data_IF_522103155415
#
_entry.id   IF_522103155415
#
_cell.length_a   1.000
_cell.length_b   1.000
_cell.length_c   1.000
_cell.angle_alpha   90.00
_cell.angle_beta   90.00
_cell.angle_gamma   90.00
#
_symmetry.space_group_name_H-M   'P 1'
#
loop_
_entity.id
_entity.type
_entity.pdbx_description
1 polymer ?
#
# COMPACT_ATOMS: atom_id res chain seq x y z
N UNK A 1 -5.64 25.59 -2.78
CA UNK A 1 -6.86 26.80 -3.80
C UNK A 1 -8.13 25.65 -3.08
N UNK A 2 -8.95 26.10 -1.93
CA UNK A 2 -10.14 25.61 -1.75
C UNK A 2 -11.30 25.77 -2.57
N UNK A 3 -11.47 24.89 -3.38
CA UNK A 3 -12.75 24.88 -4.06
C UNK A 3 -13.82 24.42 -3.59
N UNK A 4 -14.54 25.66 -3.56
CA UNK A 4 -16.04 25.86 -2.05
C UNK A 4 -16.92 25.34 -2.86
N UNK A 5 -17.39 23.87 -3.12
CA UNK A 5 -18.45 23.53 -4.17
C UNK A 5 -20.20 24.34 -3.49
N UNK A 6 -20.89 24.44 -4.94
CA UNK A 6 -22.05 25.08 -4.19
C UNK A 6 -22.93 23.96 -4.20
N UNK A 7 -22.69 23.02 -3.58
CA UNK A 7 -24.26 22.22 -3.20
C UNK A 7 -23.50 21.50 -1.58
N UNK A 8 -22.91 22.54 -0.81
CA UNK A 8 -22.77 22.44 0.57
C UNK A 8 -21.95 20.72 1.46
N UNK A 9 -21.15 20.39 0.11
CA UNK A 9 -20.32 19.19 0.45
C UNK A 9 -19.22 19.65 1.28
N UNK A 10 -18.76 18.58 2.22
CA UNK A 10 -17.30 19.13 2.86
C UNK A 10 -16.42 19.62 2.00
N UNK A 11 -14.90 19.70 2.77
CA UNK A 11 -13.84 19.93 1.92
C UNK A 11 -13.61 18.33 1.05
N UNK A 12 -12.74 18.55 -0.12
CA UNK A 12 -12.68 16.63 -0.34
C UNK A 12 -11.42 16.40 0.33
N UNK A 13 -11.26 15.11 0.85
CA UNK A 13 -10.26 14.51 1.72
C UNK A 13 -9.26 13.85 0.42
N UNK A 14 -8.21 14.38 0.68
CA UNK A 14 -7.40 13.54 -0.16
C UNK A 14 -6.48 13.28 0.70
N UNK A 15 -6.31 13.29 1.90
CA UNK A 15 -5.60 12.44 2.67
C UNK A 15 -5.53 10.81 2.96
N UNK A 16 -4.58 9.71 3.47
CA UNK A 16 -4.50 8.18 3.82
C UNK A 16 -5.73 8.49 4.52
N UNK A 17 -6.17 7.12 4.14
CA UNK A 17 -7.03 6.45 4.88
C UNK A 17 -6.65 6.16 6.05
N UNK A 18 -7.41 5.70 7.52
CA UNK A 18 -6.93 5.24 8.83
C UNK A 18 -6.83 3.96 8.31
N UNK A 19 -5.69 3.40 8.88
CA UNK A 19 -5.04 1.83 8.86
C UNK A 19 -6.16 1.27 9.11
N UNK A 20 -6.44 -0.13 8.13
CA UNK A 20 -7.82 -1.04 8.55
C UNK A 20 -7.08 -1.81 9.76
N UNK A 21 -8.25 -2.40 10.19
CA UNK A 21 -8.10 -3.15 11.72
C UNK A 21 -7.35 -4.53 10.99
N UNK A 22 -6.21 -5.08 12.06
CA UNK A 22 -5.43 -6.09 11.89
C UNK A 22 -5.70 -7.50 12.14
N UNK A 23 -4.94 -8.38 12.51
CA UNK A 23 -5.93 -10.12 13.19
C UNK A 23 -4.66 -9.54 14.64
N UNK A 24 -5.06 -10.28 15.66
CA UNK A 24 -4.98 -10.12 16.79
C UNK A 24 -2.99 -10.13 16.95
N UNK A 25 -2.67 -9.50 17.97
CA UNK A 25 -0.89 -9.21 17.63
C UNK A 25 -1.03 -10.50 18.53
N UNK A 26 0.33 -11.47 18.04
CA UNK A 26 1.00 -12.88 18.50
C UNK A 26 1.59 -12.39 19.51
N UNK A 27 1.14 -13.71 20.67
CA UNK A 27 1.61 -13.51 21.88
C UNK A 27 3.18 -13.31 22.02
N UNK A 28 3.90 -14.08 21.26
CA UNK A 28 5.60 -13.94 20.82
C UNK A 28 5.96 -12.38 20.79
N UNK A 29 4.98 -11.80 19.76
CA UNK A 29 5.70 -10.05 19.36
C UNK A 29 5.26 -9.47 20.08
N UNK A 30 4.09 -9.45 21.22
CA UNK A 30 3.94 -9.09 22.46
C UNK A 30 4.78 -9.05 23.31
N UNK A 31 5.42 -10.28 23.75
CA UNK A 31 6.62 -11.04 24.88
C UNK A 31 7.69 -9.70 24.32
N UNK A 32 8.20 -10.00 22.96
CA UNK A 32 9.54 -8.93 22.81
C UNK A 32 9.47 -7.59 23.07
N UNK A 33 8.22 -6.91 22.56
CA UNK A 33 7.63 -5.76 22.56
C UNK A 33 7.70 -5.43 24.43
N UNK A 34 7.39 -6.34 25.11
CA UNK A 34 6.99 -6.14 26.69
C UNK A 34 8.37 -5.74 27.41
N UNK A 35 8.89 -6.89 26.70
CA UNK A 35 10.99 -6.97 27.67
C UNK A 35 11.72 -5.96 26.93
N UNK A 36 10.88 -4.72 26.12
CA UNK A 36 11.66 -3.81 25.64
C UNK A 36 11.24 -2.62 26.65
N UNK A 37 10.14 -2.73 26.79
CA UNK A 37 9.41 -1.37 27.64
C UNK A 37 10.00 -0.84 28.70
N UNK A 38 10.99 -1.46 29.18
CA UNK A 38 11.62 -0.51 30.38
C UNK A 38 13.26 0.03 30.30
N UNK A 39 13.43 -0.36 28.18
CA UNK A 39 14.58 0.42 27.65
C UNK A 39 14.62 2.10 28.03
N UNK A 40 15.72 2.83 28.84
CA UNK A 40 15.10 3.79 28.87
C UNK A 40 15.95 5.06 27.52
N UNK A 41 16.98 3.69 27.05
CA UNK A 41 17.96 4.93 25.89
C UNK A 41 16.77 4.45 24.75
N UNK A 42 17.10 6.07 23.70
CA UNK A 42 16.43 6.13 22.57
C UNK A 42 17.18 4.96 21.96
N UNK A 43 16.51 4.23 20.53
CA UNK A 43 16.87 4.41 19.17
C UNK A 43 17.75 4.91 18.81
N UNK A 44 18.91 4.68 17.85
CA UNK A 44 19.65 5.52 17.27
C UNK A 44 18.73 5.59 15.97
N UNK A 45 19.11 6.69 15.40
CA UNK A 45 18.45 7.20 14.18
C UNK A 45 18.77 5.92 12.85
N UNK A 46 17.98 5.74 12.30
CA UNK A 46 18.45 4.70 11.39
C UNK A 46 18.61 3.30 11.85
N UNK A 47 18.56 3.00 13.12
CA UNK A 47 17.98 1.59 13.39
C UNK A 47 19.21 1.22 14.44
N UNK A 48 19.20 0.30 15.39
CA UNK A 48 20.24 -0.04 16.26
C UNK A 48 20.68 -1.28 15.49
N UNK A 49 21.96 -1.73 15.76
CA UNK A 49 22.80 -3.01 15.17
C UNK A 49 21.71 -3.89 15.17
N UNK A 50 20.68 -4.30 15.94
CA UNK A 50 19.78 -6.04 16.07
C UNK A 50 18.81 -5.28 14.82
N UNK A 51 17.90 -4.41 14.94
CA UNK A 51 17.36 -4.18 13.29
C UNK A 51 17.66 -4.35 12.02
N UNK A 52 18.64 -3.51 12.45
CA UNK A 52 19.87 -3.56 10.87
C UNK A 52 20.50 -4.75 10.43
N UNK A 53 20.92 -5.48 11.15
CA UNK A 53 21.09 -6.93 11.02
C UNK A 53 19.86 -8.00 10.37
N UNK A 54 18.90 -7.89 10.74
CA UNK A 54 17.80 -8.35 10.58
C UNK A 54 17.02 -7.82 9.64
N UNK A 55 17.22 -7.28 9.50
CA UNK A 55 16.56 -6.24 7.60
C UNK A 55 17.78 -7.18 7.17
N UNK A 56 18.97 -7.12 7.10
CA UNK A 56 19.96 -7.53 6.14
C UNK A 56 19.53 -9.15 5.75
N UNK A 57 18.86 -9.86 7.01
CA UNK A 57 18.97 -11.24 6.56
C UNK A 57 17.45 -11.59 5.97
N UNK A 58 16.85 -10.36 6.53
CA UNK A 58 15.31 -10.34 5.65
C UNK A 58 15.37 -10.00 4.28
N UNK A 59 16.19 -9.38 3.64
CA UNK A 59 16.62 -9.37 2.08
C UNK A 59 17.56 -10.44 1.52
N UNK A 60 18.13 -10.78 2.78
CA UNK A 60 19.12 -11.76 1.73
C UNK A 60 18.12 -13.32 1.71
N UNK A 61 17.05 -13.20 2.02
CA UNK A 61 16.39 -14.71 2.35
C UNK A 61 15.55 -14.32 0.75
N UNK A 62 16.10 -13.17 0.66
CA UNK A 62 14.50 -12.59 -0.85
C UNK A 62 15.30 -12.31 -2.25
N UNK A 63 17.01 -12.69 -2.09
CA UNK A 63 17.83 -12.44 -3.36
C UNK A 63 18.78 -11.38 -2.84
N UNK A 64 18.38 -10.51 -2.22
CA UNK A 64 19.15 -9.28 -2.19
C UNK A 64 20.39 -8.94 -1.02
N UNK A 65 21.43 -9.28 -1.24
CA UNK A 65 22.26 -9.00 -0.62
C UNK A 65 22.54 -7.69 -0.27
N UNK A 66 22.53 -7.57 1.58
CA UNK A 66 22.60 -6.44 1.73
C UNK A 66 23.94 -6.51 2.88
N UNK A 67 24.41 -4.67 2.81
CA UNK A 67 25.36 -4.52 3.62
C UNK A 67 24.80 -3.67 4.58
N UNK A 68 24.58 -3.70 5.87
CA UNK A 68 24.29 -2.73 6.90
C UNK A 68 23.98 -1.61 6.92
N UNK A 69 26.05 -0.66 6.41
CA UNK A 69 26.04 0.49 5.94
C UNK A 69 24.95 1.14 4.97
N UNK A 70 24.11 0.14 3.73
CA UNK A 70 23.33 0.23 3.42
C UNK A 70 21.83 0.64 3.76
N UNK A 71 21.76 0.17 4.80
CA UNK A 71 20.06 0.34 5.71
C UNK A 71 20.01 1.10 6.60
N UNK A 72 18.79 1.05 6.33
CA UNK A 72 18.10 2.65 7.53
C UNK A 72 16.75 2.02 7.82
N UNK A 73 16.12 2.13 9.03
CA UNK A 73 14.94 1.74 9.77
C UNK A 73 14.31 3.33 10.31
N UNK A 74 12.97 3.73 10.04
CA UNK A 74 12.24 4.47 10.73
C UNK A 74 10.97 4.44 11.06
N UNK A 75 10.24 5.32 11.64
CA UNK A 75 8.74 4.75 12.11
C UNK A 75 7.76 5.25 11.37
N UNK A 76 8.02 3.84 10.21
CA UNK A 76 6.94 3.89 8.85
C UNK A 76 7.82 4.41 7.58
N UNK A 77 6.92 3.61 6.46
CA UNK A 77 7.89 4.20 5.48
C UNK A 77 7.01 5.83 4.89
N UNK A 78 6.48 6.26 5.45
CA UNK A 78 6.30 7.71 5.38
C UNK A 78 7.08 8.55 5.27
N UNK A 79 7.89 7.92 6.75
CA UNK A 79 9.21 8.68 7.04
C UNK A 79 10.39 8.56 6.32
N UNK A 80 10.59 7.45 5.92
CA UNK A 80 11.83 7.50 4.60
C UNK A 80 11.26 7.87 3.27
N UNK A 81 10.13 7.91 2.77
CA UNK A 81 9.62 8.42 1.92
C UNK A 81 9.96 10.39 1.92
N UNK A 82 9.50 10.90 3.33
CA UNK A 82 9.55 12.11 2.93
C UNK A 82 10.88 12.60 3.15
N UNK A 83 11.89 11.41 4.05
CA UNK A 83 13.45 11.45 3.13
C UNK A 83 13.80 11.59 2.35
N UNK A 84 13.45 10.47 1.57
CA UNK A 84 14.48 10.39 0.29
C UNK A 84 13.50 11.24 -0.53
N UNK A 85 12.70 11.82 -0.79
CA UNK A 85 12.11 12.78 -1.76
C UNK A 85 12.55 14.18 -0.80
N UNK A 86 12.54 14.40 -0.14
CA UNK A 86 13.54 15.59 0.44
C UNK A 86 15.01 15.79 0.14
N UNK A 87 16.18 14.39 0.40
CA UNK A 87 17.43 14.42 -0.18
C UNK A 87 17.78 14.27 -1.55
N UNK A 88 16.39 13.50 -2.74
CA UNK A 88 16.93 13.15 -3.97
C UNK A 88 16.56 15.10 -4.65
N UNK A 89 15.18 15.40 -3.94
CA UNK A 89 15.05 16.92 -4.63
C UNK A 89 13.97 16.35 -5.78
N UNK A 90 13.49 17.77 -6.94
CA UNK A 90 12.79 17.36 -8.07
C UNK A 90 11.45 17.12 -7.78
N UNK A 91 11.18 16.84 -9.11
CA UNK A 91 9.54 16.21 -8.96
C UNK A 91 9.01 14.68 -8.57
N UNK A 92 8.19 14.28 -8.30
CA UNK A 92 7.83 12.53 -7.89
C UNK A 92 6.80 12.40 -8.90
N UNK A 93 7.42 10.83 -9.55
CA UNK A 93 6.31 10.68 -10.75
C UNK A 93 5.71 9.26 -9.42
N UNK A 94 4.65 9.13 -9.78
CA UNK A 94 3.88 8.17 -9.27
C UNK A 94 3.04 7.19 -9.81
N UNK A 95 2.34 5.87 -9.83
CA UNK A 95 1.51 5.41 -10.65
C UNK A 95 -0.05 6.17 -10.32
N UNK A 96 -0.94 5.86 -11.23
CA UNK A 96 -2.69 6.38 -10.69
C UNK A 96 -3.02 4.95 -11.31
N UNK A 97 -3.74 4.12 -10.52
CA UNK A 97 -3.96 4.75 -8.83
C UNK A 97 -2.51 4.89 -8.27
N UNK A 98 -2.18 4.66 -7.05
CA UNK A 98 -0.91 4.62 -5.87
C UNK A 98 -1.14 4.68 -4.56
N UNK A 99 -0.21 4.03 -3.60
CA UNK A 99 -0.47 4.08 -2.25
C UNK A 99 -0.83 5.19 -1.85
N UNK A 100 -2.43 5.44 -1.29
CA UNK A 100 -2.29 6.95 -0.38
C UNK A 100 -1.60 8.09 -0.09
N UNK A 101 -0.59 7.19 0.45
CA UNK A 101 0.45 8.27 1.59
C UNK A 101 1.46 8.79 0.79
N UNK A 102 1.82 8.33 -0.46
CA UNK A 102 3.37 8.56 -1.29
C UNK A 102 2.86 10.49 -2.03
N UNK A 103 1.41 10.95 -2.91
CA UNK A 103 1.86 12.27 -3.06
C UNK A 103 1.58 12.98 -1.81
N UNK A 104 0.67 12.87 -0.51
CA UNK A 104 0.54 13.82 0.74
C UNK A 104 2.30 14.27 0.95
N UNK A 105 3.10 13.66 0.92
CA UNK A 105 4.35 13.59 1.60
C UNK A 105 5.35 14.47 0.69
N UNK A 106 4.92 14.32 -0.51
CA UNK A 106 6.19 15.19 -1.47
C UNK A 106 5.60 16.44 -1.80
N UNK A 107 3.99 16.48 -1.45
CA UNK A 107 3.23 18.01 -1.88
C UNK A 107 3.57 18.57 -0.71
N UNK A 108 3.69 18.06 0.72
CA UNK A 108 4.31 18.66 2.48
C UNK A 108 5.54 19.53 1.93
N UNK A 109 6.59 18.82 1.14
CA UNK A 109 7.90 19.50 0.83
C UNK A 109 7.50 20.34 -0.41
N UNK A 110 6.15 20.52 -0.78
CA UNK A 110 5.99 21.68 -1.95
C UNK A 110 6.39 21.16 -3.82
N UNK A 111 7.18 19.52 -3.40
CA UNK A 111 7.27 19.03 -4.91
C UNK A 111 6.01 18.63 -5.50
N UNK A 112 6.19 18.89 -6.79
CA UNK A 112 5.26 18.22 -7.70
C UNK A 112 5.06 16.85 -7.57
N UNK A 113 4.02 16.43 -7.97
CA UNK A 113 3.31 14.98 -7.80
C UNK A 113 2.84 14.97 -9.24
N UNK A 114 3.56 14.12 -10.11
CA UNK A 114 2.81 13.75 -11.20
C UNK A 114 2.47 12.44 -11.59
N UNK A 115 1.05 11.98 -12.00
CA UNK A 115 0.56 10.90 -11.76
C UNK A 115 0.94 10.44 -13.42
N UNK A 116 1.19 9.03 -13.16
CA UNK A 116 1.64 7.93 -14.70
C UNK A 116 0.16 7.35 -15.04
N UNK A 117 0.20 7.35 -16.29
CA UNK A 117 -1.30 6.23 -16.62
C UNK A 117 -0.42 5.22 -16.15
N UNK A 118 -2.04 3.99 -15.50
CA UNK A 118 -1.37 2.75 -15.13
C UNK A 118 -2.88 2.19 -15.67
N UNK A 119 -2.57 1.30 -16.60
CA UNK A 119 -3.63 0.34 -16.68
C UNK A 119 -3.66 -1.14 -16.03
N UNK A 120 -4.98 -1.39 -16.03
CA UNK A 120 -5.40 -1.98 -14.81
C UNK A 120 -4.62 -3.47 -15.35
N UNK A 121 -4.66 -3.60 -16.27
CA UNK A 121 -3.68 -4.67 -16.32
C UNK A 121 -2.29 -5.10 -15.72
N UNK A 122 -1.92 -3.62 -15.38
CA UNK A 122 -0.40 -3.88 -15.43
C UNK A 122 0.13 -3.98 -14.08
N UNK A 123 -0.53 -4.22 -12.81
CA UNK A 123 -0.54 -4.43 -11.71
C UNK A 123 -0.10 -3.40 -10.85
N UNK A 124 -0.08 -2.27 -11.48
CA UNK A 124 0.46 -1.11 -10.18
C UNK A 124 1.67 -0.36 -10.97
N UNK A 125 2.20 -0.98 -11.93
CA UNK A 125 3.12 -0.45 -13.24
C UNK A 125 3.16 0.54 -14.22
N UNK A 126 3.69 1.83 -14.33
CA UNK A 126 3.20 2.46 -15.35
C UNK A 126 3.27 1.75 -16.43
N UNK A 127 3.09 1.94 -18.03
CA UNK A 127 3.82 1.42 -19.08
C UNK A 127 4.27 2.77 -19.36
N UNK A 128 5.96 1.58 -19.91
CA UNK A 128 6.99 2.71 -20.02
C UNK A 128 6.77 4.01 -20.99
N UNK A 129 6.02 3.57 -22.39
CA UNK A 129 5.67 5.03 -23.22
C UNK A 129 5.19 5.95 -22.36
N UNK A 130 3.79 5.66 -21.60
CA UNK A 130 3.38 6.71 -21.03
C UNK A 130 4.15 7.25 -19.68
N UNK A 131 4.82 6.72 -18.89
CA UNK A 131 6.09 7.23 -18.16
C UNK A 131 7.24 8.10 -18.81
N UNK A 132 7.65 7.95 -20.31
CA UNK A 132 8.82 8.58 -20.96
C UNK A 132 7.86 9.63 -21.93
N UNK A 133 6.49 9.53 -21.98
CA UNK A 133 5.80 10.77 -22.56
C UNK A 133 5.57 11.86 -20.94
N UNK A 134 5.04 10.89 -19.79
CA UNK A 134 5.32 12.04 -18.76
C UNK A 134 6.39 12.47 -18.69
N UNK A 135 7.48 12.20 -18.67
CA UNK A 135 8.93 12.82 -18.20
C UNK A 135 9.21 14.07 -18.84
N UNK A 136 8.82 13.78 -20.65
CA UNK A 136 9.11 14.76 -21.75
C UNK A 136 8.24 15.96 -21.36
N UNK A 137 6.77 15.94 -21.13
CA UNK A 137 5.75 16.65 -20.62
C UNK A 137 6.60 17.68 -19.65
N UNK A 138 6.76 16.67 -18.34
CA UNK A 138 6.93 17.54 -17.35
C UNK A 138 8.42 18.69 -17.40
N UNK A 139 9.27 18.06 -18.18
CA UNK A 139 10.56 19.02 -18.60
C UNK A 139 10.72 19.83 -19.42
N UNK A 140 9.49 19.55 -20.30
CA UNK A 140 8.98 20.81 -21.87
C UNK A 140 8.19 21.75 -20.57
N UNK A 141 7.46 21.06 -19.86
CA UNK A 141 7.21 22.68 -18.56
C UNK A 141 8.37 23.14 -17.47
N UNK A 142 9.26 22.74 -17.79
CA UNK A 142 9.94 23.28 -17.15
C UNK A 142 10.17 22.67 -15.13
N UNK A 143 9.99 21.24 -15.42
CA UNK A 143 9.61 20.55 -14.06
C UNK A 143 11.09 19.25 -14.40
N UNK A 144 11.59 19.27 -13.14
CA UNK A 144 13.05 18.40 -12.68
C UNK A 144 12.48 16.87 -12.55
N UNK A 145 11.77 16.44 -13.38
CA UNK A 145 11.66 14.49 -12.69
C UNK A 145 12.89 13.88 -12.14
N UNK A 146 12.68 13.62 -10.87
CA UNK A 146 14.08 12.80 -9.76
C UNK A 146 13.86 11.40 -9.48
N UNK A 147 12.41 11.19 -9.28
CA UNK A 147 12.17 9.99 -8.45
C UNK A 147 10.62 9.53 -9.12
N UNK A 148 10.78 7.88 -9.35
CA UNK A 148 9.97 7.22 -9.49
C UNK A 148 9.65 6.65 -8.77
N UNK A 149 8.17 6.40 -7.95
CA UNK A 149 7.61 5.54 -6.87
C UNK A 149 7.04 4.54 -7.34
N UNK A 150 6.97 2.70 -7.19
CA UNK A 150 6.21 2.05 -7.71
C UNK A 150 6.34 1.04 -6.54
N UNK A 151 5.11 0.16 -6.59
CA UNK A 151 4.93 -0.80 -5.79
C UNK A 151 5.26 -2.03 -6.34
N UNK A 152 5.87 -3.33 -5.62
CA UNK A 152 5.68 -4.82 -6.52
C UNK A 152 4.57 -5.58 -6.19
N UNK A 153 3.83 -5.59 -5.00
CA UNK A 153 2.85 -5.68 -4.68
C UNK A 153 1.81 -4.48 -4.90
N UNK A 154 1.01 -3.95 -5.30
CA UNK A 154 0.11 -2.84 -5.44
C UNK A 154 -0.79 -2.44 -4.58
N UNK A 155 -0.67 -1.15 -4.04
CA UNK A 155 -1.84 -0.45 -3.13
C UNK A 155 -2.60 0.72 -3.95
N UNK A 156 -3.43 0.81 -4.48
CA UNK A 156 -4.45 0.04 -3.60
C UNK A 156 -4.94 -0.89 -4.57
N UNK A 157 -4.97 -1.45 -5.59
CA UNK A 157 -5.14 -2.94 -6.53
C UNK A 157 -4.84 -4.35 -5.86
N UNK A 158 -3.93 -4.42 -5.33
CA UNK A 158 -3.95 -5.67 -4.63
C UNK A 158 -3.50 -6.65 -5.94
N UNK A 159 -2.90 -6.40 -6.77
CA UNK A 159 -2.30 -6.88 -7.91
C UNK A 159 -0.39 -6.75 -7.91
N UNK A 160 -0.13 -7.76 -8.98
CA UNK A 160 1.51 -7.67 -9.15
C UNK A 160 1.32 -7.24 -10.92
N UNK A 161 2.83 -6.98 -10.79
CA UNK A 161 2.99 -6.77 -12.12
C UNK A 161 3.80 -7.98 -12.99
N UNK A 162 3.49 -7.96 -14.39
CA UNK A 162 4.02 -8.81 -15.25
C UNK A 162 5.82 -8.69 -15.24
N UNK A 163 6.52 -9.56 -14.63
CA UNK A 163 8.22 -9.88 -14.50
C UNK A 163 8.87 -8.55 -15.75
N UNK A 164 7.80 -8.47 -17.01
CA UNK A 164 8.55 -8.31 -18.51
C UNK A 164 8.14 -6.92 -18.74
N UNK A 165 7.07 -6.44 -18.32
CA UNK A 165 6.35 -4.71 -18.08
C UNK A 165 7.36 -4.08 -17.08
N UNK A 166 7.57 -4.58 -16.13
CA UNK A 166 8.56 -3.96 -14.87
C UNK A 166 9.59 -3.77 -15.22
N UNK A 167 10.30 -4.72 -15.63
CA UNK A 167 11.59 -4.92 -16.72
C UNK A 167 11.62 -3.40 -17.28
N UNK A 168 10.87 -3.68 -18.06
CA UNK A 168 10.83 -2.39 -19.03
C UNK A 168 10.60 -0.97 -18.60
N UNK A 169 9.58 -0.71 -17.76
CA UNK A 169 9.63 0.27 -16.77
C UNK A 169 10.49 0.71 -16.40
N UNK A 170 11.00 -0.42 -15.66
CA UNK A 170 12.75 -0.08 -14.83
C UNK A 170 14.13 0.40 -15.70
N UNK A 171 14.25 -0.22 -17.08
CA UNK A 171 15.01 0.28 -17.47
C UNK A 171 14.53 1.37 -18.20
N UNK A 172 13.25 1.97 -18.73
CA UNK A 172 13.00 3.57 -19.25
C UNK A 172 13.72 4.69 -18.18
N UNK A 173 12.93 4.20 -16.79
CA UNK A 173 13.35 5.18 -15.46
C UNK A 173 14.87 5.74 -15.77
N UNK A 174 15.76 4.32 -15.81
CA UNK A 174 17.31 4.18 -15.75
C UNK A 174 17.66 5.18 -16.74
N UNK A 175 16.72 5.03 -18.20
CA UNK A 175 17.32 6.09 -19.03
C UNK A 175 17.21 7.22 -18.99
N UNK A 176 16.05 7.92 -18.53
CA UNK A 176 15.97 9.08 -17.78
C UNK A 176 16.64 9.62 -17.00
N UNK A 177 17.59 8.84 -16.05
CA UNK A 177 18.12 9.04 -15.07
C UNK A 177 17.44 9.42 -13.64
N UNK A 178 16.17 8.84 -13.32
CA UNK A 178 15.23 8.68 -12.26
C UNK A 178 15.77 7.52 -11.74
N UNK A 179 15.50 8.05 -10.30
CA UNK A 179 15.93 7.00 -9.26
C UNK A 179 14.56 6.55 -8.48
N UNK A 180 14.39 5.14 -8.46
CA UNK A 180 13.20 4.30 -8.51
C UNK A 180 13.80 3.98 -6.62
N UNK A 181 12.53 4.73 -6.30
CA UNK A 181 11.64 3.60 -5.13
C UNK A 181 10.84 2.49 -4.89
N UNK A 182 11.73 1.52 -4.87
CA UNK A 182 9.91 0.12 -4.69
C UNK A 182 9.85 -0.10 -3.85
N UNK A 183 8.70 0.34 -3.21
CA UNK A 183 7.87 0.24 -2.47
C UNK A 183 7.50 -1.79 -2.35
N UNK A 184 7.96 -2.08 -1.39
CA UNK A 184 7.59 -3.92 -1.34
C UNK A 184 7.18 -4.22 0.16
N UNK A 185 6.24 -3.25 0.27
CA UNK A 185 5.52 -3.82 1.74
C UNK A 185 4.63 -4.78 1.67
N UNK A 186 3.80 -5.07 0.61
CA UNK A 186 2.93 -6.12 0.18
C UNK A 186 3.51 -7.07 -0.60
N UNK A 187 5.05 -7.30 -0.77
CA UNK A 187 5.93 -8.43 -1.19
C UNK A 187 5.27 -9.71 -0.06
N UNK A 188 5.47 -9.67 1.23
CA UNK A 188 5.38 -11.19 1.39
C UNK A 188 3.90 -11.44 1.74
N UNK A 189 2.77 -11.04 0.73
CA UNK A 189 1.44 -10.86 1.07
C UNK A 189 0.98 -11.86 0.14
N UNK A 190 1.70 -12.49 -0.69
CA UNK A 190 1.40 -13.29 -2.36
C UNK A 190 0.40 -14.41 -2.50
N UNK A 191 -0.83 -14.14 -2.55
CA UNK A 191 -2.38 -15.11 -2.76
C UNK A 191 -1.48 -16.62 -3.23
N UNK A 192 -0.76 -16.59 -4.06
CA UNK A 192 0.09 -17.76 -4.97
C UNK A 192 1.65 -17.60 -4.83
N UNK A 193 2.18 -17.72 -4.18
CA UNK A 193 3.88 -17.48 -4.02
C UNK A 193 4.47 -18.56 -5.27
N UNK A 194 3.61 -19.75 -4.99
CA UNK A 194 4.37 -20.39 -6.07
C UNK A 194 4.26 -20.32 -7.57
N UNK A 195 3.21 -19.51 -7.62
CA UNK A 195 2.67 -19.40 -8.95
C UNK A 195 2.74 -18.11 -9.66
N UNK A 196 3.82 -17.02 -9.01
CA UNK A 196 3.65 -15.68 -9.07
C UNK A 196 5.41 -15.33 -9.19
N UNK A 197 5.70 -14.88 -10.29
CA UNK A 197 7.15 -14.51 -10.39
C UNK A 197 6.99 -12.78 -9.89
N UNK A 198 7.90 -12.77 -8.76
CA UNK A 198 8.46 -11.62 -8.15
C UNK A 198 9.92 -10.97 -7.91
N UNK A 199 9.98 -10.16 -8.91
CA UNK A 199 11.53 -9.54 -9.00
C UNK A 199 11.62 -8.58 -8.60
N UNK A 200 12.75 -7.82 -7.73
CA UNK A 200 12.98 -6.33 -7.15
C UNK A 200 13.59 -5.94 -8.21
N UNK A 201 13.19 -4.31 -8.36
CA UNK A 201 13.79 -3.75 -9.29
C UNK A 201 15.32 -3.18 -8.73
N UNK A 202 14.94 -3.69 -7.66
CA UNK A 202 16.84 -3.77 -6.98
C UNK A 202 17.62 -4.97 -7.74
N UNK A 203 17.10 -5.85 -7.79
CA UNK A 203 17.95 -7.02 -8.70
C UNK A 203 18.12 -6.58 -10.02
N UNK A 204 17.26 -5.55 -10.60
CA UNK A 204 17.89 -5.62 -12.11
C UNK A 204 18.53 -4.34 -12.18
N UNK A 205 18.37 -3.16 -11.16
CA UNK A 205 19.33 -2.02 -11.24
C UNK A 205 19.50 -1.93 -9.68
N UNK A 206 20.70 -2.65 -9.60
CA UNK A 206 21.04 -2.30 -7.81
C UNK A 206 21.58 -1.61 -7.71
N UNK A 207 22.02 -0.44 -8.15
CA UNK A 207 22.77 1.03 -8.34
C UNK A 207 22.09 2.05 -8.28
N UNK A 208 20.79 2.32 -8.23
CA UNK A 208 19.84 3.12 -8.70
C UNK A 208 18.45 3.06 -7.76
N UNK A 209 17.82 2.07 -7.20
CA UNK A 209 16.83 1.49 -6.56
C UNK A 209 17.26 1.38 -5.03
N UNK A 210 16.36 2.08 -4.26
CA UNK A 210 15.86 2.08 -2.79
C UNK A 210 14.64 1.05 -2.51
N UNK A 211 14.73 0.24 -1.80
CA UNK A 211 13.60 -0.59 -1.65
C UNK A 211 13.35 -0.19 -0.26
N UNK A 212 11.97 0.10 -0.15
CA UNK A 212 11.34 0.59 1.01
C UNK A 212 10.35 -0.44 1.36
N UNK A 213 10.32 -0.79 2.94
CA UNK A 213 9.39 -2.30 3.32
C UNK A 213 9.05 -1.33 4.66
N UNK A 214 7.55 -1.21 4.89
CA UNK A 214 6.68 -0.84 6.08
C UNK A 214 6.48 -2.46 6.77
N UNK A 215 6.43 -2.50 7.67
CA UNK A 215 6.61 -3.37 8.80
C UNK A 215 5.17 -3.32 9.14
N UNK A 216 4.43 -2.38 9.40
CA UNK A 216 3.02 -2.14 9.98
C UNK A 216 2.24 -3.06 9.45
N UNK A 217 2.20 -3.54 8.43
CA UNK A 217 1.16 -4.19 7.75
C UNK A 217 1.26 -5.33 7.56
N UNK A 218 2.17 -6.22 7.09
CA UNK A 218 2.81 -7.43 6.66
C UNK A 218 3.55 -8.35 8.66
N UNK A 219 4.18 -7.92 8.67
CA UNK A 219 4.98 -8.44 9.95
C UNK A 219 4.99 -7.77 11.18
N UNK A 220 3.88 -6.67 11.38
CA UNK A 220 3.62 -6.28 12.71
C UNK A 220 2.55 -5.62 12.18
N UNK A 221 1.67 -5.25 13.86
CA UNK A 221 0.47 -4.45 13.75
C UNK A 221 0.40 -3.13 13.76
N UNK A 222 -0.12 -2.55 12.75
CA UNK A 222 -0.79 -1.33 12.42
C UNK A 222 -0.63 -0.16 13.32
N UNK A 223 -0.78 -0.67 14.96
CA UNK A 223 -0.21 0.42 15.75
C UNK A 223 1.52 -0.06 15.80
N UNK A 224 2.10 -0.66 15.62
CA UNK A 224 3.54 -0.26 15.31
C UNK A 224 4.49 0.12 14.18
N UNK A 225 4.30 1.35 14.31
CA UNK A 225 4.94 2.07 13.25
C UNK A 225 6.64 1.73 13.30
N UNK A 226 7.13 0.90 12.31
CA UNK A 226 8.69 0.42 11.50
C UNK A 226 8.25 0.20 10.20
N UNK A 227 9.59 0.49 9.47
CA UNK A 227 9.55 0.41 8.11
C UNK A 227 11.11 0.40 7.82
N UNK A 228 11.89 -0.54 6.92
CA UNK A 228 13.45 -0.95 6.42
C UNK A 228 13.45 -0.03 5.52
N UNK A 229 14.85 0.22 5.47
CA UNK A 229 15.10 0.91 3.87
C UNK A 229 16.31 0.28 3.23
N UNK A 230 16.37 -0.35 1.90
CA UNK A 230 17.87 -0.92 1.60
C UNK A 230 18.13 0.36 0.36
N UNK A 231 19.42 0.83 0.53
CA UNK A 231 19.66 1.34 -0.04
C UNK A 231 20.82 1.27 -1.34
N UNK A 232 21.27 1.69 -2.44
CA UNK A 232 22.16 1.33 -3.71
C UNK A 232 23.51 1.46 -2.58
N UNK A 233 24.26 0.05 -3.18
CA UNK A 233 25.22 -0.11 -2.77
C UNK A 233 26.98 1.13 -3.68
N UNK A 234 26.55 1.23 -4.90
CA UNK A 234 27.39 2.49 -5.05
C UNK A 234 27.50 3.77 -4.76
N UNK A 235 28.83 4.67 -4.91
CA UNK A 235 29.00 5.31 -4.72
C UNK A 235 28.12 6.83 -4.78
N UNK A 236 27.19 6.47 -5.54
CA UNK A 236 25.38 7.60 -5.21
C UNK A 236 25.26 6.71 -3.94
N UNK A 237 24.53 5.77 -4.08
CA UNK A 237 23.88 5.19 -2.99
C UNK A 237 24.02 5.48 -1.27
N UNK A 238 25.70 5.35 -1.22
CA UNK A 238 26.56 5.95 0.03
C UNK A 238 25.94 7.93 0.28
N UNK A 239 25.80 8.02 -0.40
CA UNK A 239 25.91 9.82 -0.26
C UNK A 239 24.21 10.19 0.24
N UNK A 240 23.49 9.07 -0.79
CA UNK A 240 21.79 9.11 -0.37
C UNK A 240 21.19 8.61 0.95
N UNK A 241 22.12 7.32 1.25
CA UNK A 241 21.77 7.44 2.49
C UNK A 241 22.16 8.40 3.96
N UNK A 242 23.74 8.41 3.70
CA UNK A 242 23.89 9.49 5.06
C UNK A 242 23.00 11.13 4.75
N UNK A 243 22.78 11.41 3.62
CA UNK A 243 21.67 12.20 3.25
C UNK A 243 19.98 12.12 4.27
N UNK A 244 19.82 11.01 3.38
CA UNK A 244 18.36 10.66 4.56
C UNK A 244 18.74 10.27 5.97
N UNK A 245 19.85 9.81 6.67
CA UNK A 245 20.04 9.65 8.10
C UNK A 245 19.97 11.17 8.51
N UNK A 246 20.60 12.17 7.88
CA UNK A 246 20.62 13.44 8.56
C UNK A 246 19.19 14.13 8.44
N UNK A 247 18.21 13.96 7.74
CA UNK A 247 16.95 14.32 7.49
C UNK A 247 16.05 13.66 8.31
N UNK A 248 16.42 12.12 8.81
CA UNK A 248 15.76 11.68 10.09
C UNK A 248 16.07 11.98 10.89
N UNK A 249 17.11 12.35 11.18
CA UNK A 249 17.99 13.13 12.54
C UNK A 249 17.29 14.01 12.95
N UNK A 250 17.19 15.23 11.93
CA UNK A 250 16.70 16.54 12.11
C UNK A 250 15.13 16.10 12.28
N UNK A 251 14.25 15.09 11.86
CA UNK A 251 13.22 14.86 12.30
C UNK A 251 12.84 14.22 13.54
N UNK A 252 13.78 14.07 14.39
CA UNK A 252 13.79 13.11 15.62
C UNK A 252 12.79 11.83 14.97
N UNK A 253 13.26 11.34 13.95
CA UNK A 253 12.02 9.84 13.29
C UNK A 253 12.96 8.69 14.02
N UNK A 254 12.89 8.29 15.16
CA UNK A 254 13.47 6.68 16.06
C UNK A 254 12.17 6.14 15.89
N UNK A 255 12.38 4.84 15.57
CA UNK A 255 11.57 3.72 15.82
C UNK A 255 11.89 3.90 17.54
N UNK A 256 10.67 3.46 17.97
CA UNK A 256 11.06 3.36 19.71
C UNK A 256 10.84 2.14 19.45
N UNK A 257 12.10 1.52 20.97
CA UNK A 257 12.89 0.77 21.58
C UNK A 257 11.60 -0.21 21.61
N UNK A 258 10.84 -0.50 22.25
CA UNK A 258 9.64 -1.65 22.27
C UNK A 258 9.74 -1.95 20.89
N UNK A 259 9.41 -1.57 19.61
CA UNK A 259 9.08 -1.38 18.68
C UNK A 259 10.11 -1.98 17.99
N UNK A 260 11.60 -1.20 17.86
CA UNK A 260 12.50 -2.06 17.33
C UNK A 260 13.20 -3.66 17.96
N UNK A 261 12.29 -3.64 18.97
CA UNK A 261 12.97 -5.33 19.72
C UNK A 261 11.75 -6.19 19.18
N UNK A 262 10.76 -6.15 18.82
CA UNK A 262 9.39 -6.56 18.34
C UNK A 262 9.96 -6.61 16.61
N UNK A 263 10.43 -5.70 15.78
CA UNK A 263 10.87 -5.50 14.79
C UNK A 263 12.23 -6.08 14.50
N UNK A 264 13.08 -6.53 14.76
CA UNK A 264 14.16 -7.32 14.52
C UNK A 264 13.74 -8.78 14.86
N UNK A 265 13.25 -8.86 15.91
CA UNK A 265 12.19 -10.52 16.28
C UNK A 265 11.43 -10.99 15.01
N UNK A 266 10.69 -10.45 14.45
CA UNK A 266 9.87 -10.69 13.19
C UNK A 266 10.78 -10.24 12.01
N UNK A 267 11.53 -9.37 11.95
CA UNK A 267 12.34 -10.04 10.47
C UNK A 267 13.30 -11.23 10.81
N UNK A 268 13.51 -11.86 11.72
CA UNK A 268 14.09 -13.19 11.68
C UNK A 268 13.09 -14.05 11.16
N UNK A 269 11.82 -14.00 10.81
CA UNK A 269 11.02 -14.45 10.66
C UNK A 269 11.10 -16.14 11.02
N UNK A 270 10.74 -16.30 12.52
CA UNK A 270 11.36 -17.48 13.43
C UNK A 270 9.54 -18.33 13.28
N UNK A 271 9.79 -19.53 13.00
CA UNK A 271 8.70 -20.42 12.15
C UNK A 271 7.52 -20.13 12.89
N UNK A 272 7.11 -20.23 13.81
CA UNK A 272 5.73 -19.74 14.66
C UNK A 272 5.63 -18.53 13.88
N UNK A 273 5.84 -17.40 13.82
CA UNK A 273 5.64 -15.91 12.96
C UNK A 273 5.15 -16.28 11.16
N UNK A 274 6.50 -17.32 10.79
CA UNK A 274 6.02 -17.48 9.23
C UNK A 274 4.84 -18.24 8.99
N UNK A 275 4.83 -19.10 9.79
CA UNK A 275 3.37 -20.01 9.90
C UNK A 275 2.04 -19.24 10.20
N UNK A 276 2.00 -18.36 10.94
CA UNK A 276 0.83 -17.61 10.92
C UNK A 276 0.96 -16.22 9.98
N UNK A 277 1.93 -16.10 9.49
CA UNK A 277 1.82 -14.84 8.02
C UNK A 277 1.13 -15.79 6.58
N UNK A 278 1.91 -16.86 7.09
CA UNK A 278 1.20 -17.91 5.81
C UNK A 278 -0.51 -18.06 5.49
N UNK A 279 -0.76 -18.32 6.97
CA UNK A 279 -2.48 -18.33 7.30
C UNK A 279 -2.94 -17.24 7.27
N UNK A 280 -2.68 -16.18 7.78
CA UNK A 280 -2.93 -14.83 7.71
C UNK A 280 -3.18 -14.40 5.91
N UNK A 281 -1.93 -14.61 5.18
CA UNK A 281 -2.14 -14.77 3.66
C UNK A 281 -3.39 -14.94 3.12
N UNK A 282 -3.39 -16.79 3.36
CA UNK A 282 -4.83 -17.99 2.75
C UNK A 282 -5.93 -17.28 3.85
N UNK A 283 -6.23 -16.87 4.94
CA UNK A 283 -7.48 -16.31 5.24
C UNK A 283 -7.59 -14.63 4.35
N UNK A 284 -6.87 -14.08 4.24
CA UNK A 284 -6.96 -12.87 3.24
C UNK A 284 -7.38 -13.25 2.06
N UNK A 285 -6.58 -14.25 1.30
CA UNK A 285 -6.93 -14.19 -0.04
C UNK A 285 -8.79 -15.47 -0.29
N UNK A 286 -9.14 -15.81 0.74
CA UNK A 286 -9.88 -16.53 0.74
C UNK A 286 -11.49 -15.26 0.71
N UNK A 287 -10.95 -14.30 1.65
CA UNK A 287 -11.78 -13.24 1.89
C UNK A 287 -12.08 -12.43 0.98
N UNK A 288 -10.88 -12.17 0.21
CA UNK A 288 -10.58 -11.17 -1.00
C UNK A 288 -11.54 -11.64 -1.93
N UNK A 289 -11.49 -12.77 -2.32
CA UNK A 289 -12.06 -13.58 -3.64
C UNK A 289 -13.24 -13.58 -3.41
N UNK A 290 -13.98 -13.84 -2.17
CA UNK A 290 -15.39 -13.46 -2.19
C UNK A 290 -15.55 -12.38 -2.15
N UNK A 291 -15.17 -11.50 -1.62
CA UNK A 291 -15.32 -10.07 -2.21
C UNK A 291 -15.71 -9.48 -3.18
N UNK A 292 -14.20 -10.33 -3.97
CA UNK A 292 -14.07 -10.11 -5.28
C UNK A 292 -15.84 -10.17 -6.15
N UNK A 293 -15.90 -11.57 -5.96
CA UNK A 293 -16.89 -12.10 -6.41
C UNK A 293 -18.58 -11.22 -6.12
N UNK A 294 -18.62 -11.15 -5.25
CA UNK A 294 -19.95 -10.29 -4.70
C UNK A 294 -19.69 -8.93 -5.33
N UNK A 295 -18.40 -8.28 -5.86
CA UNK A 295 -18.17 -7.19 -6.05
C UNK A 295 -18.78 -7.03 -8.02
N UNK A 296 -18.58 -8.02 -8.10
CA UNK A 296 -18.16 -8.24 -9.94
C UNK A 296 -19.39 -8.57 -10.12
N UNK A 297 -19.96 -9.86 -9.30
CA UNK A 297 -21.59 -9.89 -9.81
C UNK A 297 -22.13 -8.75 -10.04
N UNK A 298 -22.10 -7.79 -9.53
CA UNK A 298 -23.52 -6.70 -9.48
C UNK A 298 -23.07 -5.76 -10.55
N UNK A 299 -21.70 -6.03 -11.44
CA UNK A 299 -21.52 -5.09 -12.52
C UNK A 299 -20.29 -4.23 -12.43
N UNK A 300 -19.95 -4.38 -11.13
CA UNK A 300 -18.66 -3.62 -11.02
C UNK A 300 -17.58 -3.87 -11.83
N UNK A 301 -16.53 -2.85 -12.25
CA UNK A 301 -15.10 -3.53 -12.62
C UNK A 301 -13.81 -4.24 -11.26
N UNK A 302 -13.62 -4.92 -11.12
CA UNK A 302 -11.78 -5.22 -10.45
C UNK A 302 -11.44 -6.24 -11.24
N UNK A 303 -10.12 -6.05 -10.89
CA UNK A 303 -9.06 -7.35 -11.25
C UNK A 303 -8.84 -8.26 -9.66
N UNK A 304 -8.59 -9.55 -9.99
CA UNK A 304 -8.73 -10.42 -9.26
C UNK A 304 -7.49 -10.23 -8.50
N UNK A 305 -7.75 -9.92 -6.69
CA UNK A 305 -6.52 -9.58 -6.20
C UNK A 305 -5.89 -11.00 -5.82
N UNK A 306 -3.68 -10.42 -5.70
CA UNK A 306 -3.13 -11.45 -5.74
C UNK A 306 -2.40 -11.42 -4.56
N UNK A 307 -2.12 -10.16 -3.92
CA UNK A 307 -1.77 -9.62 -3.16
C UNK A 307 -2.34 -8.63 -1.59
N UNK A 308 -1.52 -8.69 -0.69
CA UNK A 308 -2.37 -7.48 0.06
C UNK A 308 -3.55 -7.39 1.17
N UNK A 309 -4.57 -6.84 0.91
CA UNK A 309 -6.02 -7.29 2.07
C UNK A 309 -6.73 -6.01 1.21
N UNK A 310 -6.76 -5.78 0.11
CA UNK A 310 -7.50 -4.76 -0.41
C UNK A 310 -8.21 -5.27 -2.41
N UNK A 311 -9.54 -4.83 -2.49
CA UNK A 311 -9.65 -5.04 -3.69
C UNK A 311 -10.08 -3.58 -3.99
N UNK A 312 -9.76 -2.82 -5.19
CA UNK A 312 -9.90 -2.05 -6.21
C UNK A 312 -10.90 -2.58 -6.80
N UNK A 313 -12.15 -1.24 -7.08
CA UNK A 313 -13.18 -1.68 -7.50
C UNK A 313 -13.41 -0.47 -8.35
N UNK A 314 -13.92 -0.32 -9.88
CA UNK A 314 -14.54 0.62 -10.11
C UNK A 314 -15.85 0.23 -10.77
N UNK A 315 -17.00 1.52 -9.99
CA UNK A 315 -18.25 1.43 -10.51
C UNK A 315 -19.02 2.57 -11.07
N UNK A 316 -18.02 2.63 -12.10
CA UNK A 316 -18.01 3.53 -13.21
C UNK A 316 -19.50 2.57 -14.04
N UNK A 317 -19.56 1.65 -14.24
CA UNK A 317 -20.59 1.01 -14.68
C UNK A 317 -22.08 0.86 -14.31
N UNK A 318 -22.25 1.46 -12.99
CA UNK A 318 -22.83 1.41 -11.53
C UNK A 318 -23.38 3.04 -11.52
N UNK A 319 -22.59 3.81 -12.47
CA UNK A 319 -22.89 4.92 -12.30
C UNK A 319 -24.22 5.76 -12.31
N UNK A 320 -25.42 4.98 -12.76
CA UNK A 320 -26.76 5.95 -13.42
C UNK A 320 -27.55 5.28 -11.97
N UNK A 321 -27.17 4.06 -11.24
CA UNK A 321 -28.03 3.43 -10.00
C UNK A 321 -27.40 4.62 -8.69
N UNK A 322 -26.07 4.57 -8.71
CA UNK A 322 -25.63 5.33 -7.86
C UNK A 322 -25.88 7.07 -7.89
N UNK A 323 -25.88 7.44 -9.11
CA UNK A 323 -26.74 8.44 -9.06
C UNK A 323 -28.00 9.33 -8.36
N UNK A 324 -28.60 8.15 -8.69
CA UNK A 324 -30.23 8.05 -8.07
C UNK A 324 -30.12 8.33 -6.14
N UNK A 325 -28.99 8.04 -5.80
CA UNK A 325 -28.33 8.02 -4.52
C UNK A 325 -27.66 9.08 -4.20
N UNK A 326 -27.42 10.31 -4.76
CA UNK A 326 -27.14 11.07 -5.26
C UNK A 326 -25.67 11.02 -4.92
N UNK A 327 -24.82 10.42 -5.83
CA UNK A 327 -23.59 9.87 -5.46
C UNK A 327 -23.04 10.40 -7.18
N UNK A 328 -22.42 11.45 -7.26
CA UNK A 328 -21.70 12.50 -8.00
C UNK A 328 -20.35 11.64 -8.53
N UNK A 329 -19.71 11.95 -7.42
CA UNK A 329 -18.28 11.66 -7.57
C UNK A 329 -17.44 10.85 -6.48
N UNK A 330 -16.60 10.01 -5.89
CA UNK A 330 -15.83 9.96 -5.36
C UNK A 330 -15.84 9.85 -4.08
N UNK A 331 -15.80 10.93 -3.64
CA UNK A 331 -16.14 10.86 -1.99
C UNK A 331 -17.22 11.10 -1.34
N UNK A 332 -18.70 10.92 -2.95
CA UNK A 332 -19.67 10.52 -2.20
C UNK A 332 -20.20 9.39 -1.89
N UNK A 333 -19.22 8.08 -3.28
CA UNK A 333 -18.71 6.86 -3.09
C UNK A 333 -18.58 6.54 -1.81
N UNK A 334 -17.64 6.99 -1.50
CA UNK A 334 -16.84 6.96 0.20
C UNK A 334 -17.97 7.03 1.19
N UNK A 335 -18.55 7.83 1.44
CA UNK A 335 -19.49 7.92 2.21
C UNK A 335 -20.56 7.50 2.13
N UNK A 336 -21.21 7.22 0.61
CA UNK A 336 -22.19 6.34 0.65
C UNK A 336 -22.04 4.96 1.08
N UNK A 337 -21.07 4.30 0.32
CA UNK A 337 -20.34 2.68 0.76
C UNK A 337 -20.06 2.79 2.14
N UNK A 338 -19.40 3.89 2.77
CA UNK A 338 -19.10 3.74 4.08
C UNK A 338 -20.39 3.84 5.77
N UNK A 339 -21.34 4.30 4.61
CA UNK A 339 -22.62 4.36 5.50
C UNK A 339 -23.48 2.82 5.29
N UNK A 340 -23.65 2.28 4.08
CA UNK A 340 -24.14 1.00 3.79
C UNK A 340 -23.42 -0.06 4.31
N UNK A 341 -22.53 -0.12 4.05
CA UNK A 341 -21.58 -1.56 4.99
C UNK A 341 -21.05 -1.49 6.45
N UNK A 342 -21.15 -0.25 6.89
CA UNK A 342 -20.62 -0.11 7.79
C UNK A 342 -19.38 -0.63 8.36
N UNK A 343 -18.46 -0.23 7.17
CA UNK A 343 -16.72 -0.53 7.21
C UNK A 343 -16.26 0.47 6.06
N UNK A 344 -15.05 1.30 6.65
CA UNK A 344 -14.72 1.99 5.66
C UNK A 344 -14.38 1.76 4.09
N UNK A 345 -15.02 2.64 2.96
CA UNK A 345 -14.65 2.51 1.69
C UNK A 345 -14.07 3.44 1.28
N UNK A 346 -12.61 3.53 1.55
CA UNK A 346 -11.98 5.14 0.87
C UNK A 346 -12.13 5.28 -0.98
N UNK A 347 -13.00 6.08 -1.59
CA UNK A 347 -12.82 6.60 -3.03
C UNK A 347 -11.24 6.95 -3.50
N UNK A 348 -11.53 6.38 -4.75
CA UNK A 348 -10.49 6.19 -5.80
C UNK A 348 -9.75 7.74 -5.60
N UNK A 349 -10.22 9.10 -5.48
CA UNK A 349 -9.31 10.19 -5.10
C UNK A 349 -7.83 10.41 -4.16
N UNK A 350 -8.68 9.45 -3.28
CA UNK A 350 -7.65 8.99 -1.89
C UNK A 350 -5.93 8.55 -2.43
N UNK A 351 -6.29 7.63 -3.71
CA UNK A 351 -5.25 6.65 -4.23
C UNK A 351 -5.01 7.71 -5.89
N UNK A 352 -4.86 9.15 -5.70
CA UNK A 352 -4.39 9.78 -7.06
C UNK A 352 -5.42 9.56 -8.12
N UNK A 353 -6.40 9.04 -8.40
CA UNK A 353 -7.35 8.68 -9.38
C UNK A 353 -8.05 10.28 -9.07
N UNK A 354 -8.78 10.61 -10.68
CA UNK A 354 -10.02 11.55 -10.43
C UNK A 354 -10.79 11.11 -9.78
N UNK A 355 -11.15 12.34 -9.05
CA UNK A 355 -12.40 12.54 -8.26
C UNK A 355 -13.52 12.31 -9.09
N UNK A 356 -14.14 12.09 -10.06
CA UNK A 356 -14.84 11.85 -10.92
C UNK A 356 -15.01 10.61 -11.83
N UNK A 357 -13.68 9.93 -11.00
CA UNK A 357 -13.83 8.16 -11.35
C UNK A 357 -14.55 7.73 -9.99
N UNK A 358 -15.29 6.88 -9.96
CA UNK A 358 -16.60 6.07 -9.01
C UNK A 358 -15.77 5.00 -8.73
N UNK A 359 -14.29 4.77 -8.47
CA UNK A 359 -13.52 3.73 -7.36
C UNK A 359 -13.19 3.91 -6.28
N UNK A 360 -13.27 2.62 -5.75
CA UNK A 360 -13.66 2.31 -4.27
C UNK A 360 -12.04 1.69 -3.79
N UNK A 361 -11.73 1.69 -3.05
CA UNK A 361 -10.53 0.18 -2.25
C UNK A 361 -11.45 -0.26 -1.01
N UNK A 362 -11.60 -1.32 -1.24
CA UNK A 362 -12.21 -2.23 -0.21
C UNK A 362 -11.65 -3.34 0.90
N UNK A 363 -11.52 -3.26 2.26
CA UNK A 363 -10.36 -3.69 2.68
C UNK A 363 -11.47 -5.11 3.32
N UNK A 364 -9.99 -6.25 3.47
CA UNK A 364 -10.64 -7.89 3.64
C UNK A 364 -10.90 -7.50 5.40
N UNK A 365 -9.90 -7.19 6.06
CA UNK A 365 -9.79 -6.69 7.46
C UNK A 365 -11.02 -6.68 8.47
N UNK A 366 -11.92 -5.70 8.00
CA UNK A 366 -12.96 -5.43 8.61
C UNK A 366 -14.24 -6.69 8.23
N UNK A 367 -13.63 -7.61 7.33
CA UNK A 367 -14.88 -8.35 7.22
C UNK A 367 -14.42 -9.89 8.34
N UNK A 368 -13.61 -9.44 8.65
CA UNK A 368 -13.18 -10.54 9.89
C UNK A 368 -13.78 -10.93 11.27
N UNK A 369 -14.33 -9.88 11.34
CA UNK A 369 -15.22 -9.41 12.73
C UNK A 369 -14.54 -8.07 13.62
N UNK A 370 -15.45 -7.85 14.34
CA UNK A 370 -15.47 -6.84 15.06
C UNK A 370 -14.71 -6.55 16.39
N UNK A 371 -13.98 -7.87 17.08
CA UNK A 371 -13.41 -8.05 18.51
C UNK A 371 -12.25 -8.97 17.98
N UNK A 372 -10.98 -8.91 18.77
CA UNK A 372 -10.05 -9.67 18.87
C UNK A 372 -10.05 -11.19 18.62
N UNK A 373 -11.28 -11.98 19.30
CA UNK A 373 -11.62 -12.61 19.86
C UNK A 373 -12.21 -13.57 18.14
N UNK A 374 -13.02 -12.64 17.55
CA UNK A 374 -13.90 -13.21 16.39
C UNK A 374 -12.63 -13.06 15.47
N UNK A 375 -11.77 -12.46 14.96
CA UNK A 375 -10.98 -11.79 13.77
C UNK A 375 -9.71 -13.44 14.48
N UNK A 376 -9.41 -14.09 15.66
CA UNK A 376 -8.55 -15.05 15.83
C UNK A 376 -9.24 -16.35 15.64
N UNK A 377 -10.54 -16.49 15.55
CA UNK A 377 -11.45 -17.78 15.18
C UNK A 377 -10.73 -17.03 13.61
N UNK A 378 -11.26 -16.93 12.90
CA UNK A 378 -11.11 -16.55 11.82
C UNK A 378 -9.90 -17.12 11.37
N UNK A 379 -8.70 -17.02 12.16
CA UNK A 379 -7.33 -17.28 11.60
C UNK A 379 -7.24 -18.90 12.13
N UNK A 380 -7.71 -19.51 12.84
CA UNK A 380 -7.73 -20.91 13.16
C UNK A 380 -9.04 -21.83 12.72
N UNK A 381 -9.97 -21.37 12.35
CA UNK A 381 -11.01 -22.02 11.77
C UNK A 381 -11.11 -22.38 10.12
N UNK A 382 -11.14 -23.47 9.68
CA UNK A 382 -10.69 -24.28 8.13
C UNK A 382 -11.84 -23.57 7.30
N UNK A 383 -13.11 -23.53 7.94
CA UNK A 383 -13.85 -22.62 7.14
C UNK A 383 -14.32 -21.31 7.21
N UNK A 384 -13.51 -19.99 7.26
CA UNK A 384 -13.82 -19.21 8.20
C UNK A 384 -14.81 -18.08 7.11
N UNK A 385 -15.22 -18.50 6.12
CA UNK A 385 -16.43 -17.77 5.64
C UNK A 385 -17.61 -18.31 6.06
N UNK A 386 -18.11 -19.66 6.73
CA UNK A 386 -18.97 -19.82 7.38
C UNK A 386 -19.27 -19.64 8.50
N UNK A 387 -18.08 -18.63 9.72
CA UNK A 387 -18.19 -18.00 10.43
C UNK A 387 -19.12 -16.87 10.44
N UNK A 388 -20.08 -16.92 11.69
CA UNK A 388 -21.46 -16.39 11.11
C UNK A 388 -20.88 -14.66 11.29
N UNK A 389 -20.40 -14.35 11.85
CA UNK A 389 -19.58 -12.97 11.84
C UNK A 389 -19.28 -12.27 10.59
N UNK A 390 -18.67 -13.26 10.02
CA UNK A 390 -17.94 -13.10 8.39
C UNK A 390 -18.95 -13.70 7.53
N UNK A 391 -19.43 -14.33 7.63
CA UNK A 391 -20.83 -14.86 6.80
C UNK A 391 -21.60 -13.36 6.54
N UNK A 392 -22.13 -13.27 7.94
CA UNK A 392 -23.11 -12.04 7.88
C UNK A 392 -22.30 -10.09 7.18
N UNK A 393 -20.84 -10.14 7.33
CA UNK A 393 -20.48 -9.27 6.62
C UNK A 393 -20.38 -9.08 5.32
N UNK A 394 -19.74 -10.39 4.74
CA UNK A 394 -19.95 -10.69 3.42
C UNK A 394 -21.74 -10.65 2.74
N UNK A 395 -22.34 -11.07 3.64
CA UNK A 395 -23.98 -10.77 3.42
C UNK A 395 -24.23 -9.64 3.17
N UNK A 396 -23.92 -8.46 3.66
CA UNK A 396 -24.19 -6.94 3.83
C UNK A 396 -23.43 -6.60 2.50
N UNK A 397 -22.34 -6.72 2.28
CA UNK A 397 -21.49 -6.35 1.48
C UNK A 397 -22.51 -6.95 -0.53
N UNK A 398 -22.70 -8.21 -0.05
CA UNK A 398 -23.40 -8.60 -1.34
C UNK A 398 -24.86 -8.08 -1.56
N UNK A 399 -25.80 -7.92 -0.24
CA UNK A 399 -26.87 -6.62 -0.39
C UNK A 399 -26.93 -5.86 -0.74
N UNK A 400 -25.44 -4.83 -0.66
CA UNK A 400 -25.39 -3.40 -0.59
C UNK A 400 -25.04 -3.58 -2.58
N UNK A 401 -24.53 -4.56 -2.90
CA UNK A 401 -23.92 -4.36 -4.26
C UNK A 401 -25.26 -5.19 -5.33
N UNK A 402 -25.75 -6.23 -4.82
CA UNK A 402 -27.01 -6.21 -5.40
C UNK A 402 -28.30 -5.67 -5.69
N UNK A 403 -28.32 -4.76 -4.61
CA UNK A 403 -29.11 -3.36 -4.73
C UNK A 403 -29.25 -2.47 -5.71
N UNK A 404 -27.42 -2.01 -5.88
CA UNK A 404 -27.47 -1.24 -6.78
C UNK A 404 -27.22 -1.65 -8.19
N UNK A 405 -26.94 -3.12 -8.13
CA UNK A 405 -27.15 -3.97 -9.92
C UNK A 405 -29.01 -3.63 -9.86
N UNK A 406 -29.46 -4.11 -9.38
CA UNK A 406 -30.98 -3.85 -9.49
C UNK A 406 -31.60 -3.11 -9.90
N UNK A 407 -31.04 -2.20 -9.28
CA UNK A 407 -31.47 0.08 -9.31
C UNK A 407 -30.80 0.28 -10.83
N UNK A 408 -29.66 -0.29 -11.05
CA UNK A 408 -29.15 -0.18 -12.67
C UNK A 408 -29.97 -0.97 -13.84
N UNK A 409 -30.67 -1.96 -13.18
CA UNK A 409 -31.58 -2.97 -14.29
C UNK A 409 -32.87 -2.14 -14.59
N UNK A 410 -33.64 -1.39 -13.22
CA UNK A 410 -34.67 -0.90 -13.08
C UNK A 410 -34.66 0.55 -13.94
N UNK A 411 -33.29 1.20 -14.04
CA UNK A 411 -33.52 2.06 -15.10
C UNK A 411 -33.24 2.75 -16.48
N UNK A 412 -34.69 2.50 -17.31
CA UNK A 412 -35.15 2.26 -18.81
C UNK A 412 -34.53 4.17 -18.92
N UNK A 413 -33.46 4.55 -19.77
CA UNK A 413 -32.93 5.70 -19.75
C UNK A 413 -34.51 6.21 -20.53
N UNK A 414 -35.04 7.78 -20.00
CA UNK A 414 -36.03 7.89 -20.09
C UNK A 414 -36.19 7.97 -22.77
N UNK A 415 -37.12 7.80 -23.09
CA UNK A 415 -36.96 7.63 -24.78
C UNK A 415 -37.22 9.06 -25.55
#
# INVERSE_FOLDING_TARGET
MRRTDPEGHGPVRYGPPLPDTGLPVPPELAGHLCAAADRAAAEPVGGSPAVVEAACGYWERRGLVTDPAHVAAAPGAPALLLALTAALGGDVLVPRPCAAWWAPYARLLGRPVFHVATPAESGGVPDPYALLETVRRVRAEGGDPRLLVLSLADDPTGTVAPPELLHETVEAAAGEGLHLVSDETWRDTLYAPGGTVLLSPAEMLPGQVTVVTDLASALLPAGWPAAIARFPADGRGGGLHARVLDILTALGARVAAPVAAAAAHALTEPEPLAARAAATVALHARVAAALHHAVVSAGALARPPQAGRHLYADLGPLRTALAGHGVGDAQDLEEFLTARLGMPAPGGHRFGDDLAALRVRLATGPLLGGTDAERAECLTSPAPLELPHVHRALSTVRSVFDDLRDDAQRWEPPR
#
